data_IF_272479457294
#
_entry.id   IF_272479457294
#
_cell.length_a   1.000
_cell.length_b   1.000
_cell.length_c   1.000
_cell.angle_alpha   90.00
_cell.angle_beta   90.00
_cell.angle_gamma   90.00
#
_symmetry.space_group_name_H-M   'P 1'
#
loop_
_entity.id
_entity.type
_entity.pdbx_description
1 polymer ?
#
# COMPACT_ATOMS: atom_id res chain seq x y z
N UNK A 1 -20.97 -27.01 19.11
CA UNK A 1 -20.43 -27.71 17.95
C UNK A 1 -19.96 -26.89 16.86
N UNK A 2 -21.04 -26.29 16.38
CA UNK A 2 -21.27 -25.46 15.12
C UNK A 2 -19.66 -23.61 15.44
N UNK A 3 -19.69 -23.33 16.45
CA UNK A 3 -18.92 -22.34 16.77
C UNK A 3 -17.39 -22.49 16.18
N UNK A 4 -17.01 -23.54 16.64
CA UNK A 4 -15.77 -24.35 16.24
C UNK A 4 -15.41 -24.25 14.77
N UNK A 5 -16.39 -24.60 13.84
CA UNK A 5 -16.82 -25.25 12.37
C UNK A 5 -16.68 -23.76 11.96
N UNK A 6 -17.66 -22.73 12.27
CA UNK A 6 -17.81 -21.20 11.77
C UNK A 6 -15.88 -20.63 11.53
N UNK A 7 -15.54 -20.79 13.21
CA UNK A 7 -14.14 -20.09 13.32
C UNK A 7 -13.27 -20.52 12.09
N UNK A 8 -13.37 -22.13 12.17
CA UNK A 8 -12.17 -22.70 11.15
C UNK A 8 -12.56 -22.55 9.61
N UNK A 9 -13.94 -22.13 9.37
CA UNK A 9 -13.58 -21.58 7.86
C UNK A 9 -13.39 -20.15 7.51
N UNK A 10 -13.27 -19.22 9.14
CA UNK A 10 -12.92 -18.08 8.54
C UNK A 10 -11.43 -17.51 8.52
N UNK A 11 -10.55 -18.48 9.73
CA UNK A 11 -9.52 -18.90 9.47
C UNK A 11 -8.80 -19.40 7.97
N UNK A 12 -9.54 -20.60 7.82
CA UNK A 12 -8.50 -21.30 6.59
C UNK A 12 -8.99 -20.09 5.00
N UNK A 13 -10.26 -19.13 4.95
CA UNK A 13 -10.46 -18.11 4.29
C UNK A 13 -9.40 -17.28 4.49
N UNK A 14 -9.03 -16.76 5.91
CA UNK A 14 -7.85 -15.68 5.95
C UNK A 14 -6.61 -16.01 5.67
N UNK A 15 -6.03 -17.22 5.10
CA UNK A 15 -5.03 -17.73 5.34
C UNK A 15 -5.24 -17.75 3.49
N UNK A 16 -5.67 -18.38 2.99
CA UNK A 16 -5.78 -18.06 1.40
C UNK A 16 -6.05 -16.74 1.26
N UNK A 17 -6.70 -16.18 1.77
CA UNK A 17 -6.24 -14.57 1.36
C UNK A 17 -5.17 -13.96 1.11
N UNK A 18 -4.48 -13.87 2.33
CA UNK A 18 -2.97 -14.09 2.90
C UNK A 18 -1.87 -14.23 1.89
N UNK A 19 -2.18 -15.31 1.38
CA UNK A 19 -1.30 -16.63 0.60
C UNK A 19 -1.38 -15.75 -1.43
N UNK A 20 -3.04 -15.42 -1.34
CA UNK A 20 -2.90 -14.33 -2.43
C UNK A 20 -3.00 -13.22 -2.66
N UNK A 21 -2.71 -11.92 -1.31
CA UNK A 21 -2.32 -11.03 -1.40
C UNK A 21 -0.59 -11.33 -1.70
N UNK A 22 -0.10 -12.15 -0.29
CA UNK A 22 1.59 -12.19 -1.00
C UNK A 22 2.12 -12.07 -2.24
N UNK A 23 1.55 -13.19 -3.35
CA UNK A 23 1.87 -13.47 -4.53
C UNK A 23 0.93 -11.90 -5.41
N UNK A 24 0.08 -11.24 -5.25
CA UNK A 24 -0.23 -10.12 -5.87
C UNK A 24 0.83 -9.13 -5.14
N UNK A 25 1.20 -8.97 -4.17
CA UNK A 25 2.17 -7.68 -3.78
C UNK A 25 3.87 -8.36 -4.76
N UNK A 26 4.48 -9.16 -4.76
CA UNK A 26 5.31 -9.69 -5.57
C UNK A 26 4.88 -8.76 -7.09
N UNK A 27 4.22 -8.42 -8.21
CA UNK A 27 3.56 -7.51 -8.94
C UNK A 27 3.71 -6.03 -8.68
N UNK A 28 3.17 -5.61 -7.62
CA UNK A 28 2.58 -4.53 -7.01
C UNK A 28 4.14 -4.03 -6.30
N UNK A 29 5.64 -4.74 -5.63
CA UNK A 29 6.13 -3.70 -5.23
C UNK A 29 7.08 -3.31 -6.04
N UNK A 30 7.46 -3.64 -7.29
CA UNK A 30 8.22 -2.83 -8.62
C UNK A 30 7.55 -1.58 -9.22
N UNK A 31 6.14 -1.69 -9.05
CA UNK A 31 5.27 -0.43 -8.81
C UNK A 31 5.60 0.67 -8.09
N UNK A 32 5.45 0.28 -6.93
CA UNK A 32 5.61 1.20 -5.72
C UNK A 32 7.37 1.69 -6.02
N UNK A 33 8.41 0.89 -6.12
CA UNK A 33 9.73 1.60 -6.18
C UNK A 33 9.74 2.45 -7.60
N UNK A 34 9.15 2.31 -8.63
CA UNK A 34 8.90 2.93 -9.92
C UNK A 34 8.57 3.82 -9.84
N UNK A 35 7.49 4.30 -8.25
CA UNK A 35 6.91 5.44 -8.30
C UNK A 35 7.52 6.12 -7.61
N UNK A 36 8.24 5.95 -6.65
CA UNK A 36 9.32 6.42 -5.26
C UNK A 36 10.23 7.14 -6.26
N UNK A 37 10.90 6.24 -7.24
CA UNK A 37 11.94 7.23 -8.18
C UNK A 37 11.46 7.63 -9.25
N UNK A 38 10.43 7.71 -9.80
CA UNK A 38 10.18 8.70 -11.12
C UNK A 38 9.88 9.82 -9.90
N UNK A 39 9.25 10.09 -9.33
CA UNK A 39 9.04 11.47 -8.66
C UNK A 39 10.39 11.60 -7.24
N UNK A 40 11.74 11.01 -6.98
CA UNK A 40 12.47 11.41 -6.43
C UNK A 40 12.29 11.65 -5.00
N UNK A 41 11.09 11.01 -4.39
CA UNK A 41 10.28 11.50 -2.81
C UNK A 41 11.62 11.76 -2.13
N UNK A 42 12.94 11.10 -2.09
CA UNK A 42 14.12 10.49 -0.91
C UNK A 42 14.69 12.26 -0.66
N UNK A 43 14.79 12.81 -1.86
CA UNK A 43 15.38 13.94 -2.24
C UNK A 43 14.72 15.28 -1.57
N UNK A 44 14.01 15.26 -1.30
CA UNK A 44 12.77 16.42 -0.87
C UNK A 44 12.70 16.40 0.61
N UNK A 45 12.83 15.23 1.17
CA UNK A 45 12.13 15.04 2.69
C UNK A 45 12.87 13.50 3.38
N UNK A 46 13.78 13.86 4.67
CA UNK A 46 14.58 12.97 5.23
C UNK A 46 13.77 12.40 6.11
N UNK A 47 12.33 12.79 6.52
CA UNK A 47 11.37 12.33 7.34
C UNK A 47 10.44 11.45 6.10
N UNK A 48 9.79 10.52 6.59
CA UNK A 48 9.24 9.68 6.19
C UNK A 48 7.50 10.49 6.52
N UNK A 49 6.82 10.71 5.20
CA UNK A 49 5.63 11.44 5.40
C UNK A 49 4.35 9.92 5.61
N UNK A 50 4.85 9.07 5.21
CA UNK A 50 3.99 7.78 5.13
C UNK A 50 3.63 7.10 5.91
N UNK A 51 4.55 7.10 7.20
CA UNK A 51 4.26 6.45 8.39
C UNK A 51 3.03 7.05 9.37
N UNK A 52 2.96 8.43 8.60
CA UNK A 52 1.52 8.89 9.00
C UNK A 52 0.31 8.87 8.20
N UNK A 53 0.18 7.90 7.41
CA UNK A 53 -0.70 7.63 6.19
C UNK A 53 -0.49 6.48 6.76
N UNK A 54 0.52 5.53 6.65
CA UNK A 54 -0.06 4.00 7.27
C UNK A 54 -0.34 3.93 8.42
N UNK A 55 -0.08 5.22 9.79
CA UNK A 55 -0.40 5.23 11.16
C UNK A 55 -2.78 5.13 11.07
N UNK A 56 -2.75 5.96 9.95
CA UNK A 56 -4.70 6.05 9.33
C UNK A 56 -4.96 4.96 9.27
N UNK A 57 -4.06 4.41 8.14
CA UNK A 57 -4.26 3.15 7.38
C UNK A 57 -4.74 2.05 8.23
N UNK A 58 -3.84 1.88 9.61
CA UNK A 58 -4.11 0.84 10.45
C UNK A 58 -4.73 0.95 11.62
N UNK A 59 -5.69 1.96 11.92
CA UNK A 59 -6.51 2.68 12.62
C UNK A 59 -8.13 2.02 12.32
N UNK A 60 -8.31 1.69 13.75
CA UNK A 60 -9.83 0.59 13.98
C UNK A 60 -10.99 1.48 12.61
N UNK A 61 -11.92 1.01 12.16
CA UNK A 61 -12.54 1.58 11.02
C UNK A 61 -11.93 2.39 10.25
N UNK A 62 -10.58 2.35 9.29
CA UNK A 62 -10.14 2.80 8.63
C UNK A 62 -11.04 2.45 7.40
N UNK A 63 -10.79 3.37 6.52
CA UNK A 63 -11.59 3.01 4.83
C UNK A 63 -10.61 3.40 4.11
N UNK A 64 -10.28 3.07 2.75
CA UNK A 64 -9.81 3.12 1.45
C UNK A 64 -10.05 4.84 1.58
N UNK A 65 -11.96 5.57 1.82
CA UNK A 65 -11.65 7.05 1.74
C UNK A 65 -11.36 7.31 2.60
N UNK A 66 -11.41 7.22 4.11
CA UNK A 66 -10.75 8.48 5.18
C UNK A 66 -9.24 8.26 4.68
N UNK A 67 -8.11 7.03 3.98
CA UNK A 67 -6.98 7.21 3.88
C UNK A 67 -6.87 8.07 2.29
N UNK A 68 -7.95 8.21 1.56
CA UNK A 68 -7.56 8.78 -0.02
C UNK A 68 -7.64 10.50 0.86
N UNK A 69 -8.58 10.52 1.74
CA UNK A 69 -9.41 11.86 1.77
C UNK A 69 -7.84 12.25 2.87
N UNK A 70 -6.86 11.75 3.78
CA UNK A 70 -5.98 12.05 4.57
C UNK A 70 -4.85 12.94 3.73
N UNK A 71 -5.00 11.72 2.78
CA UNK A 71 -3.59 12.44 1.50
C UNK A 71 -3.67 13.49 0.88
N UNK A 72 -5.04 13.74 0.42
CA UNK A 72 -5.69 14.72 -0.18
C UNK A 72 -4.97 16.43 0.95
N UNK A 73 -5.72 15.41 1.66
CA UNK A 73 -5.54 16.96 2.95
C UNK A 73 -4.23 17.44 3.27
N UNK A 74 -2.95 16.23 2.78
CA UNK A 74 -1.86 16.51 3.48
C UNK A 74 -1.14 17.60 2.01
N UNK A 75 -1.53 17.17 0.85
CA UNK A 75 -1.44 18.35 -0.04
C UNK A 75 -1.62 19.46 0.16
N UNK A 76 -2.86 20.10 0.94
CA UNK A 76 -3.20 21.17 0.89
C UNK A 76 -2.99 22.36 2.80
N UNK A 77 -2.54 21.52 3.47
CA UNK A 77 -2.20 21.23 4.24
C UNK A 77 -0.50 22.15 4.88
N UNK A 78 -0.51 23.36 5.28
CA UNK A 78 0.50 24.23 6.17
C UNK A 78 1.36 23.02 6.68
N UNK A 79 2.75 23.00 6.35
CA UNK A 79 3.77 22.25 7.31
C UNK A 79 3.70 21.07 6.58
N UNK A 80 3.28 20.58 5.87
CA UNK A 80 3.02 19.10 5.23
C UNK A 80 4.54 19.01 4.78
N UNK A 81 4.85 17.45 4.68
CA UNK A 81 6.22 17.61 3.77
C UNK A 81 5.80 17.58 2.21
N UNK A 82 7.13 18.50 1.85
CA UNK A 82 7.44 18.92 0.33
C UNK A 82 6.81 17.96 -0.65
N UNK A 83 7.41 16.16 -0.54
CA UNK A 83 6.48 15.38 -1.07
C UNK A 83 5.29 15.06 -1.65
N UNK A 84 4.60 15.88 -1.11
CA UNK A 84 2.83 15.54 -1.43
C UNK A 84 2.95 16.36 -2.68
N UNK A 85 3.63 17.19 -2.85
CA UNK A 85 3.41 18.63 -3.96
C UNK A 85 4.75 18.06 -5.03
N UNK A 86 5.08 17.24 -4.88
CA UNK A 86 6.35 17.13 -5.78
C UNK A 86 5.81 16.60 -7.28
N UNK A 87 6.13 17.50 -8.19
CA UNK A 87 5.34 17.44 -9.68
C UNK A 87 6.63 16.55 -10.68
N UNK A 88 5.57 15.90 -11.55
CA UNK A 88 6.41 15.43 -12.47
C UNK A 88 5.72 15.24 -13.76
N UNK A 89 6.04 16.00 -14.68
CA UNK A 89 5.27 16.05 -16.24
C UNK A 89 4.06 16.20 -16.01
N UNK A 90 3.52 17.25 -15.44
CA UNK A 90 2.33 17.71 -14.89
C UNK A 90 1.39 17.12 -13.72
N UNK A 91 1.99 16.56 -13.16
CA UNK A 91 1.08 15.38 -12.32
C UNK A 91 1.82 15.37 -10.77
N UNK A 92 1.10 15.93 -10.00
CA UNK A 92 1.84 15.28 -8.26
C UNK A 92 1.74 13.99 -7.71
N UNK A 93 2.63 14.05 -7.03
CA UNK A 93 3.08 12.59 -6.20
C UNK A 93 1.50 12.29 -5.69
N UNK A 94 0.90 13.12 -5.10
CA UNK A 94 -0.13 12.73 -4.32
C UNK A 94 -1.54 11.98 -4.80
N UNK A 95 -1.28 12.76 -6.59
CA UNK A 95 -2.27 12.26 -7.15
C UNK A 95 -2.09 10.80 -7.65
N UNK A 96 -0.82 10.67 -8.28
CA UNK A 96 0.04 9.44 -8.90
C UNK A 96 -0.09 8.31 -7.56
N UNK A 97 -0.10 8.27 -6.22
CA UNK A 97 -0.35 7.79 -5.29
C UNK A 97 -1.95 7.06 -5.22
N UNK A 98 -2.87 8.16 -5.35
CA UNK A 98 -3.87 8.00 -5.29
C UNK A 98 -4.31 7.00 -6.36
N UNK A 99 -4.29 7.38 -7.62
CA UNK A 99 -4.61 6.47 -8.79
C UNK A 99 -4.08 5.21 -8.70
N UNK A 100 -2.73 4.78 -7.93
CA UNK A 100 -2.11 3.39 -6.90
C UNK A 100 -3.01 3.06 -6.73
N UNK A 101 -3.84 3.34 -5.41
CA UNK A 101 -3.95 3.10 -4.59
C UNK A 101 -6.07 2.49 -5.09
N UNK A 102 -5.94 3.50 -5.95
CA UNK A 102 -7.35 2.74 -6.57
C UNK A 102 -7.42 1.85 -7.60
N UNK A 103 -6.24 1.57 -8.56
CA UNK A 103 -6.43 0.44 -8.95
C UNK A 103 -5.77 -0.61 -8.14
N UNK A 104 -5.69 -0.61 -7.14
CA UNK A 104 -5.55 -1.88 -5.93
C UNK A 104 -6.74 -2.45 -6.17
N UNK A 105 -8.38 -1.80 -6.48
CA UNK A 105 -9.60 -2.10 -6.48
C UNK A 105 -9.12 -3.45 -7.31
N UNK A 106 -8.43 -2.89 -8.67
CA UNK A 106 -9.05 -4.04 -9.71
C UNK A 106 -8.16 -5.65 -9.41
N UNK A 107 -6.83 -5.26 -8.29
CA UNK A 107 -6.31 -6.75 -7.72
C UNK A 107 -7.09 -7.37 -6.60
N UNK A 108 -7.62 -6.47 -6.21
CA UNK A 108 -8.49 -7.04 -4.95
C UNK A 108 -9.68 -7.87 -5.60
N UNK A 109 -10.46 -7.56 -6.29
CA UNK A 109 -11.40 -8.16 -7.74
C UNK A 109 -10.63 -9.38 -8.38
N UNK A 110 -9.40 -9.41 -8.50
CA UNK A 110 -8.77 -10.00 -9.29
C UNK A 110 -8.36 -11.60 -8.70
N UNK A 111 -8.30 -11.10 -7.40
CA UNK A 111 -7.90 -11.47 -6.19
C UNK A 111 -9.15 -12.86 -5.69
N UNK A 112 -10.37 -11.91 -5.75
CA UNK A 112 -11.76 -12.43 -4.87
C UNK A 112 -12.16 -13.65 -6.48
N UNK A 113 -12.10 -13.23 -7.76
CA UNK A 113 -12.25 -14.24 -8.82
C UNK A 113 -11.24 -15.22 -8.85
N UNK A 114 -9.74 -15.34 -8.44
CA UNK A 114 -9.47 -16.70 -8.32
C UNK A 114 -10.12 -17.23 -7.37
N UNK A 115 -9.95 -16.59 -6.11
CA UNK A 115 -10.75 -17.40 -4.52
C UNK A 115 -12.04 -18.34 -5.42
N UNK A 116 -12.73 -17.77 -6.20
CA UNK A 116 -14.36 -18.38 -6.60
C UNK A 116 -13.69 -19.81 -7.61
N UNK A 117 -12.71 -19.55 -8.14
CA UNK A 117 -12.42 -20.41 -9.48
C UNK A 117 -11.40 -21.90 -8.76
N UNK A 118 -10.79 -21.57 -7.76
CA UNK A 118 -10.19 -22.67 -6.86
C UNK A 118 -11.06 -23.06 -5.86
N UNK A 119 -12.04 -22.84 -5.02
CA UNK A 119 -12.80 -22.82 -4.17
C UNK A 119 -14.08 -23.22 -4.87
N UNK A 120 -14.51 -24.62 -5.42
CA UNK A 120 -15.46 -24.93 -5.67
C UNK A 120 -16.51 -26.14 -5.24
N UNK A 121 -16.36 -25.92 -4.14
CA UNK A 121 -17.24 -26.61 -3.38
C UNK A 121 -17.53 -26.68 -1.65
N UNK A 122 -18.37 -26.76 -0.61
CA UNK A 122 -18.78 -26.61 0.44
C UNK A 122 -18.89 -25.20 1.04
N UNK A 123 -18.66 -25.18 2.60
CA UNK A 123 -19.29 -23.90 2.92
C UNK A 123 -18.44 -22.44 2.81
N UNK A 124 -17.43 -23.00 2.37
CA UNK A 124 -16.77 -21.87 1.73
C UNK A 124 -16.89 -21.61 0.66
N UNK A 125 -17.32 -22.11 -0.78
CA UNK A 125 -17.58 -22.00 -1.72
C UNK A 125 -19.07 -21.12 -1.84
N UNK A 126 -20.10 -21.60 -0.84
CA UNK A 126 -21.40 -20.26 -0.77
C UNK A 126 -21.22 -19.53 -0.02
N UNK A 127 -20.23 -19.40 0.88
CA UNK A 127 -20.13 -18.20 1.72
C UNK A 127 -19.28 -16.74 0.47
N UNK A 128 -18.18 -17.02 -0.40
CA UNK A 128 -17.91 -16.80 -1.70
C UNK A 128 -18.62 -16.23 -2.65
N UNK A 129 -19.51 -17.34 -3.17
CA UNK A 129 -20.69 -16.78 -4.25
C UNK A 129 -21.43 -16.05 -3.09
N UNK A 130 -22.09 -15.83 -2.15
CA UNK A 130 -22.63 -15.20 -1.67
C UNK A 130 -22.65 -13.65 -1.76
N UNK A 131 -23.16 -12.68 -2.76
CA UNK A 131 -22.59 -11.08 -3.38
C UNK A 131 -22.21 -10.49 -2.25
N UNK A 132 -23.32 -10.33 -1.12
CA UNK A 132 -22.62 -9.12 -0.01
C UNK A 132 -21.30 -9.73 0.81
N UNK A 133 -21.30 -10.95 0.96
CA UNK A 133 -19.93 -11.61 1.52
C UNK A 133 -18.48 -11.11 0.29
N UNK A 134 -18.77 -11.21 -1.08
CA UNK A 134 -17.83 -11.69 -2.20
C UNK A 134 -17.42 -9.38 -1.93
N UNK A 135 -18.02 -8.63 -1.99
CA UNK A 135 -17.90 -7.46 -2.08
C UNK A 135 -17.28 -7.41 -0.81
N UNK A 136 -17.95 -7.62 0.35
CA UNK A 136 -17.11 -7.41 2.04
C UNK A 136 -15.62 -8.07 2.21
N UNK A 137 -15.20 -9.20 1.26
CA UNK A 137 -13.67 -9.60 1.08
C UNK A 137 -13.20 -8.85 0.29
N UNK A 138 -14.22 -8.51 -1.08
CA UNK A 138 -12.88 -7.68 -1.75
C UNK A 138 -12.76 -6.18 -1.50
N UNK A 139 -13.16 -5.61 -0.31
CA UNK A 139 -13.53 -4.26 0.32
C UNK A 139 -12.08 -4.45 1.25
N UNK A 140 -11.92 -5.95 1.92
CA UNK A 140 -11.30 -5.81 2.92
C UNK A 140 -9.83 -6.19 1.93
N UNK A 141 -10.22 -7.48 1.19
CA UNK A 141 -8.71 -7.04 0.53
C UNK A 141 -8.01 -5.93 0.12
N UNK A 142 -9.11 -4.76 -0.68
CA UNK A 142 -8.29 -3.67 -1.16
C UNK A 142 -7.53 -2.66 0.39
N UNK A 143 -8.43 -2.62 1.03
CA UNK A 143 -8.04 -2.18 2.38
C UNK A 143 -6.27 -2.57 2.72
N UNK A 144 -6.12 -3.92 2.83
CA UNK A 144 -5.08 -4.73 3.19
C UNK A 144 -4.02 -3.98 2.32
N UNK A 145 -4.51 -4.50 1.21
CA UNK A 145 -3.16 -4.11 0.05
C UNK A 145 -2.63 -2.71 -0.23
N UNK A 146 -3.83 -2.16 0.57
CA UNK A 146 -3.61 -0.54 0.19
C UNK A 146 -2.30 -0.35 1.62
N UNK A 147 -2.40 -0.89 2.71
CA UNK A 147 -1.88 -1.09 3.83
C UNK A 147 -0.39 -1.77 3.53
N UNK A 148 -0.56 -2.40 2.79
CA UNK A 148 1.20 -3.29 2.45
C UNK A 148 1.58 -2.25 1.71
N UNK A 149 0.70 -1.68 0.71
CA UNK A 149 1.47 -0.56 -0.48
C UNK A 149 2.17 0.22 0.51
N UNK A 150 1.17 1.10 1.24
CA UNK A 150 1.63 1.84 1.94
C UNK A 150 3.04 2.23 3.13
N UNK A 151 2.88 0.86 3.71
CA UNK A 151 4.31 0.24 4.58
C UNK A 151 5.38 0.35 3.68
N UNK A 152 5.45 -0.47 2.58
CA UNK A 152 6.29 -1.03 1.73
C UNK A 152 6.75 0.61 0.99
N UNK A 153 5.70 1.76 0.90
CA UNK A 153 6.39 2.73 0.29
C UNK A 153 7.15 3.44 1.26
N UNK A 154 7.00 3.26 2.63
CA UNK A 154 7.49 4.27 3.85
C UNK A 154 8.95 3.19 3.84
N UNK A 155 8.91 2.01 3.63
CA UNK A 155 10.40 1.28 3.75
C UNK A 155 10.77 1.92 2.58
N UNK A 156 10.81 1.62 1.23
CA UNK A 156 11.57 2.36 -0.24
C UNK A 156 12.00 3.56 -0.31
N UNK A 157 11.34 4.66 0.39
CA UNK A 157 11.32 5.76 0.99
C UNK A 157 12.68 6.29 1.93
N UNK A 158 12.65 5.37 2.80
CA UNK A 158 13.59 5.33 4.07
C UNK A 158 15.47 4.54 3.30
N UNK A 159 14.59 3.34 2.66
CA UNK A 159 15.87 2.89 2.11
C UNK A 159 16.77 3.70 0.94
N UNK A 160 16.36 4.71 0.39
CA UNK A 160 16.54 5.92 -0.48
C UNK A 160 16.75 6.82 -0.28
N UNK A 161 16.46 7.39 1.35
CA UNK A 161 17.09 8.18 2.07
C UNK A 161 18.59 7.82 2.79
N UNK A 162 18.64 6.53 2.78
CA UNK A 162 19.85 5.66 3.58
C UNK A 162 20.74 5.91 2.56
N UNK A 163 20.39 5.51 1.24
CA UNK A 163 21.19 5.76 0.04
C UNK A 163 22.35 6.61 -0.36
N UNK A 164 20.90 7.65 -0.55
CA UNK A 164 21.36 9.40 -0.35
C UNK A 164 22.55 10.12 0.48
N UNK A 165 22.03 9.52 1.77
CA UNK A 165 23.53 9.91 2.92
C UNK A 165 24.77 9.45 2.94
N UNK A 166 24.48 7.78 1.94
CA UNK A 166 25.80 7.22 2.31
C UNK A 166 26.31 7.73 1.27
N UNK A 167 26.20 8.04 0.09
CA UNK A 167 26.52 8.61 -1.41
C UNK A 167 27.54 9.95 -0.71
N UNK A 168 26.80 11.05 -0.45
CA UNK A 168 27.03 12.14 0.25
C UNK A 168 28.29 12.26 1.05
N UNK A 169 28.46 10.94 2.24
CA UNK A 169 29.20 10.66 2.92
C UNK A 169 30.67 10.61 2.41
N UNK A 170 30.77 9.37 1.47
CA UNK A 170 31.67 9.12 0.68
C UNK A 170 31.99 10.44 -0.24
N UNK A 171 31.46 10.97 -1.04
CA UNK A 171 32.43 12.29 -1.77
C UNK A 171 32.69 13.05 -0.87
N UNK A 172 32.22 13.68 0.23
CA UNK A 172 32.88 14.31 1.13
C UNK A 172 34.09 14.06 1.43
N UNK A 173 34.03 12.98 2.25
CA UNK A 173 35.25 12.07 2.56
C UNK A 173 36.73 11.66 0.95
N UNK A 174 35.81 11.65 0.24
CA UNK A 174 36.82 11.49 -1.11
C UNK A 174 37.60 12.27 -2.03
N UNK A 175 36.91 14.27 -1.48
CA UNK A 175 37.54 15.33 -2.21
C UNK A 175 37.76 16.56 -0.56
N UNK A 176 38.28 15.75 0.17
CA UNK A 176 39.00 17.18 1.78
C UNK A 176 38.60 18.29 1.14
N UNK A 177 38.69 18.73 -0.19
CA UNK A 177 39.48 20.61 -0.38
C UNK A 177 38.26 21.38 -0.37
N UNK A 178 37.62 22.28 0.72
CA UNK A 178 37.67 23.44 0.89
C UNK A 178 37.08 23.29 2.45
N UNK A 179 37.59 23.39 3.13
CA UNK A 179 37.13 24.67 4.51
C UNK A 179 38.69 25.39 4.92
#
# INVERSE_FOLDING_TARGET
>A
MEIISQTFLQEQLTLIIEIEIGRKMDNIIPNIKALAKSFSIAEKDKKSPFRNVLAVANESGSSIEIIKNYIRYQVGRSGSSPIWRISRDNKLFATALLEQINSLNQDAQSIVDRLRHSIRRGDLYNYIENGENREQIKKNIHLKLTQLYLGYLAREHTALCGEQNSKKEHETKSNPKLA
#
